data_IF_300954845526
#
_entry.id   IF_300954845526
#
_cell.length_a   1.000
_cell.length_b   1.000
_cell.length_c   1.000
_cell.angle_alpha   90.00
_cell.angle_beta   90.00
_cell.angle_gamma   90.00
#
_symmetry.space_group_name_H-M   'P 1'
#
loop_
_entity.id
_entity.type
_entity.pdbx_description
1 polymer ?
#
# COMPACT_ATOMS: atom_id res chain seq x y z
N UNK A 1 -8.53 0.78 3.11
CA UNK A 1 -7.67 0.96 2.60
C UNK A 1 -7.04 0.22 3.17
N UNK A 2 -5.77 0.18 4.29
CA UNK A 2 -5.24 -1.06 4.69
C UNK A 2 -5.32 -2.29 5.06
N UNK A 3 -6.32 -3.15 4.81
CA UNK A 3 -6.78 -4.18 4.49
C UNK A 3 -6.18 -4.74 3.18
N UNK A 4 -6.30 -3.57 1.99
CA UNK A 4 -6.56 -4.02 0.81
C UNK A 4 -4.85 -4.12 0.39
N UNK A 5 -4.21 -3.38 1.15
CA UNK A 5 -2.21 -3.53 0.98
C UNK A 5 -1.61 -4.64 1.53
N UNK A 6 -2.43 -4.30 3.00
CA UNK A 6 -1.96 -5.95 3.76
C UNK A 6 -2.30 -7.23 2.92
N UNK A 7 -3.02 -7.27 2.26
CA UNK A 7 -3.38 -8.19 1.04
C UNK A 7 -2.80 -8.73 0.03
N UNK A 8 -2.05 -8.23 -0.30
CA UNK A 8 -0.86 -7.74 -1.55
C UNK A 8 0.89 -7.81 -0.91
N UNK A 9 0.43 -7.59 0.64
CA UNK A 9 1.82 -7.71 1.14
C UNK A 9 2.56 -8.88 0.96
N UNK A 10 3.69 -9.01 0.01
CA UNK A 10 4.04 -10.61 -0.18
C UNK A 10 5.02 -10.63 -0.87
N UNK A 11 5.83 -11.49 -0.80
CA UNK A 11 7.29 -11.84 -1.77
C UNK A 11 7.07 -12.14 -3.12
N UNK A 12 5.62 -12.65 -3.75
CA UNK A 12 5.29 -12.75 -4.83
C UNK A 12 4.97 -11.75 -5.66
N UNK A 13 4.47 -10.61 -5.07
CA UNK A 13 4.49 -8.88 -5.76
C UNK A 13 5.19 -8.38 -5.75
N UNK A 14 5.84 -8.59 -4.43
CA UNK A 14 7.74 -7.77 -4.36
C UNK A 14 8.45 -8.25 -5.63
N UNK A 15 8.38 -9.56 -5.99
CA UNK A 15 8.90 -10.34 -7.21
C UNK A 15 9.24 -9.50 -8.61
N UNK A 16 7.82 -8.93 -8.87
CA UNK A 16 6.80 -8.13 -9.78
C UNK A 16 7.81 -6.96 -10.06
N UNK A 17 8.57 -6.32 -9.27
CA UNK A 17 8.98 -5.05 -9.11
C UNK A 17 10.33 -5.45 -9.00
N UNK A 18 10.88 -6.54 -8.23
CA UNK A 18 12.41 -6.53 -8.00
C UNK A 18 12.88 -8.01 -8.78
N UNK A 19 13.73 -7.75 -9.35
CA UNK A 19 14.32 -8.82 -9.83
C UNK A 19 15.29 -9.65 -8.90
N UNK A 20 15.83 -9.31 -7.57
CA UNK A 20 16.36 -9.83 -6.63
C UNK A 20 16.13 -8.69 -5.43
N UNK A 21 16.27 -8.95 -4.54
CA UNK A 21 16.12 -8.00 -3.27
C UNK A 21 17.46 -7.78 -2.64
N UNK A 22 18.14 -7.44 -3.66
CA UNK A 22 19.60 -6.96 -3.05
C UNK A 22 19.16 -5.08 -3.01
N UNK A 23 18.23 -4.51 -4.07
CA UNK A 23 17.98 -2.98 -4.33
C UNK A 23 16.50 -3.23 -3.79
N UNK A 24 16.11 -3.94 -2.17
CA UNK A 24 14.69 -3.76 -2.15
C UNK A 24 14.46 -2.77 -1.18
N UNK A 25 13.47 -1.49 -1.41
CA UNK A 25 12.99 -0.77 -0.63
C UNK A 25 11.40 -1.08 -0.01
N UNK A 26 11.34 -1.04 1.31
CA UNK A 26 9.75 -1.24 1.87
C UNK A 26 8.95 -0.53 1.65
N UNK A 27 9.69 1.32 1.57
CA UNK A 27 8.62 2.37 0.99
C UNK A 27 8.56 2.17 -0.38
N UNK A 28 9.19 1.74 -1.51
CA UNK A 28 9.29 1.83 -2.68
C UNK A 28 7.83 0.39 -3.46
N UNK A 29 8.00 -0.34 -2.42
CA UNK A 29 7.15 -1.52 -2.49
C UNK A 29 5.89 -1.22 -1.51
N UNK A 30 5.73 -0.67 -0.78
CA UNK A 30 4.31 0.07 -0.06
C UNK A 30 3.48 1.28 -1.19
N UNK A 31 4.67 2.10 -1.81
CA UNK A 31 3.93 3.06 -2.32
C UNK A 31 3.21 2.11 -3.83
N UNK A 32 4.43 1.62 -4.54
CA UNK A 32 3.74 1.02 -5.90
C UNK A 32 2.36 -0.60 -5.69
N UNK A 33 2.36 -0.65 -4.16
CA UNK A 33 1.36 -1.09 -3.68
C UNK A 33 -0.12 -0.26 -4.01
N UNK A 34 0.18 0.95 -3.33
CA UNK A 34 -0.76 2.19 -3.44
C UNK A 34 -1.29 2.38 -4.84
N UNK A 35 -0.83 1.82 -5.98
CA UNK A 35 -1.28 2.46 -7.05
C UNK A 35 -2.20 1.26 -7.33
N UNK A 36 -2.04 -0.29 -7.05
CA UNK A 36 -3.20 -0.78 -7.09
C UNK A 36 -4.82 -0.56 -6.40
N UNK A 37 -4.52 0.22 -5.72
CA UNK A 37 -5.81 0.72 -4.97
C UNK A 37 -6.28 2.00 -5.49
N UNK A 38 -5.77 3.12 -6.15
CA UNK A 38 -5.82 4.19 -6.50
C UNK A 38 -6.74 3.92 -8.11
N UNK A 39 -5.57 2.98 -8.89
CA UNK A 39 -6.66 2.58 -10.13
C UNK A 39 -7.56 1.86 -9.92
N UNK A 40 -8.54 1.48 -9.08
CA UNK A 40 -10.13 1.41 -8.17
C UNK A 40 -9.86 -0.32 -8.59
N UNK A 41 -11.37 -0.80 -7.69
CA UNK A 41 -11.23 -2.57 -7.58
C UNK A 41 -10.99 -3.92 -9.02
N UNK A 42 -11.20 -2.31 -9.96
CA UNK A 42 -10.37 -4.15 -11.29
C UNK A 42 -9.24 -4.13 -11.49
N UNK A 43 -8.36 -3.11 -11.39
CA UNK A 43 -7.17 -3.24 -11.43
C UNK A 43 -6.42 -3.93 -10.13
N UNK A 44 -7.30 -3.17 -8.78
CA UNK A 44 -6.38 -4.11 -7.70
C UNK A 44 -6.97 -6.03 -7.63
N UNK A 45 -7.98 -5.91 -8.42
CA UNK A 45 -8.29 -7.30 -8.13
C UNK A 45 -7.63 -8.09 -9.77
N UNK A 46 -6.99 -7.71 -10.38
CA UNK A 46 -6.01 -7.74 -11.50
C UNK A 46 -4.90 -8.27 -10.96
N UNK A 47 -4.43 -7.05 -10.06
CA UNK A 47 -3.34 -7.46 -9.20
C UNK A 47 -2.77 -8.85 -7.97
N UNK A 48 -4.15 -8.44 -7.13
CA UNK A 48 -4.26 -9.85 -5.95
C UNK A 48 -4.44 -11.44 -6.94
N UNK A 49 -5.30 -11.66 -7.78
CA UNK A 49 -5.28 -12.63 -8.62
C UNK A 49 -3.73 -12.90 -10.11
N UNK A 50 -2.89 -12.12 -9.56
CA UNK A 50 -1.95 -12.18 -10.33
C UNK A 50 -2.07 -12.33 -11.72
N UNK A 51 -3.32 -11.97 -12.30
CA UNK A 51 -3.64 -11.61 -13.82
C UNK A 51 -2.77 -9.97 -14.56
N UNK A 52 -2.49 -9.38 -13.64
CA UNK A 52 -1.38 -8.19 -13.58
C UNK A 52 -0.36 -7.97 -12.82
N UNK A 53 1.10 -7.43 -13.33
CA UNK A 53 2.02 -7.29 -12.21
C UNK A 53 1.63 -5.84 -11.79
N UNK A 54 2.52 -5.55 -10.68
CA UNK A 54 2.78 -4.08 -9.99
C UNK A 54 3.71 -3.66 -11.37
N UNK A 55 3.65 -1.99 -11.49
CA UNK A 55 4.53 -1.16 -12.17
C UNK A 55 5.56 -0.49 -11.40
N UNK A 56 6.52 -1.21 -11.43
CA UNK A 56 7.79 -0.38 -10.58
C UNK A 56 7.97 0.80 -11.00
N UNK A 57 7.76 1.48 -12.05
CA UNK A 57 8.06 3.17 -12.51
C UNK A 57 6.62 3.73 -11.82
N UNK A 58 6.13 3.43 -10.82
CA UNK A 58 4.59 3.94 -10.53
C UNK A 58 4.37 3.82 -9.14
N UNK A 59 4.34 4.96 -8.88
CA UNK A 59 4.13 5.28 -6.95
C UNK A 59 3.00 6.12 -6.68
N UNK A 60 2.29 5.91 -5.64
CA UNK A 60 1.45 6.63 -5.35
C UNK A 60 1.20 6.81 -3.74
N UNK A 61 2.18 7.30 -3.28
CA UNK A 61 2.32 7.12 -1.66
C UNK A 61 0.99 8.31 -1.02
N UNK A 62 0.56 9.16 -1.98
CA UNK A 62 -0.17 10.22 -1.11
C UNK A 62 -1.45 9.82 -0.76
N UNK A 63 -2.05 8.59 -1.00
CA UNK A 63 -3.29 7.89 -0.20
C UNK A 63 -3.33 7.56 0.82
N UNK A 64 -1.85 7.20 1.03
CA UNK A 64 -1.43 6.78 2.76
C UNK A 64 -2.31 8.02 3.73
N UNK A 65 -2.39 9.02 3.45
CA UNK A 65 -2.25 10.49 4.16
C UNK A 65 -3.86 11.06 4.29
N UNK A 66 -4.78 10.37 3.22
CA UNK A 66 -5.97 11.33 2.58
C UNK A 66 -7.13 10.96 3.89
N UNK A 67 -7.24 9.52 4.75
CA UNK A 67 -7.44 9.44 5.91
C UNK A 67 -7.25 10.67 7.22
N UNK A 68 -6.24 11.00 7.58
CA UNK A 68 -5.45 12.37 8.30
C UNK A 68 -6.57 13.04 8.11
N UNK A 69 -5.55 13.44 6.33
CA UNK A 69 -6.16 14.77 6.19
C UNK A 69 -7.52 15.69 5.88
N UNK A 70 -8.07 14.18 5.63
CA UNK A 70 -9.83 14.24 5.50
C UNK A 70 -10.55 14.45 7.04
N UNK A 71 -10.08 13.79 7.88
CA UNK A 71 -9.88 13.99 9.39
C UNK A 71 -9.62 15.16 9.86
N UNK A 72 -8.60 16.10 9.71
CA UNK A 72 -8.12 17.65 9.76
C UNK A 72 -8.93 18.18 9.50
N UNK A 73 -9.25 18.53 8.04
CA UNK A 73 -10.22 19.37 7.63
C UNK A 73 -11.73 19.57 8.61
N UNK A 74 -11.83 18.13 8.57
CA UNK A 74 -13.87 18.11 9.39
C UNK A 74 -13.43 19.09 10.99
N UNK A 75 -12.48 18.16 11.45
CA UNK A 75 -12.01 18.97 13.27
C UNK A 75 -11.46 20.22 13.18
N UNK A 76 -10.92 20.55 11.95
CA UNK A 76 -9.83 21.71 12.24
C UNK A 76 -8.53 21.77 13.31
N UNK A 77 -8.40 20.68 13.52
CA UNK A 77 -7.22 20.47 14.65
C UNK A 77 -5.93 20.59 14.05
N UNK A 78 -5.00 20.21 14.72
CA UNK A 78 -3.93 19.40 14.32
C UNK A 78 -3.69 18.15 13.92
N UNK A 79 -3.09 17.74 12.84
CA UNK A 79 -2.96 16.76 12.65
C UNK A 79 -2.23 15.72 13.31
N UNK A 80 -1.30 16.06 14.57
CA UNK A 80 -0.79 15.42 15.43
C UNK A 80 -1.57 14.67 16.27
N UNK A 81 -3.11 14.94 16.31
CA UNK A 81 -4.27 14.62 16.74
C UNK A 81 -5.05 13.31 16.52
N UNK A 82 -4.77 13.39 14.84
CA UNK A 82 -5.10 11.94 14.61
C UNK A 82 -4.84 10.29 15.03
N UNK A 83 -5.62 10.27 16.04
CA UNK A 83 -4.94 8.98 16.57
C UNK A 83 -5.33 7.23 16.22
N UNK A 84 -5.84 7.43 14.82
CA UNK A 84 -6.97 6.76 14.30
C UNK A 84 -5.49 5.30 13.96
N UNK A 85 -5.45 4.06 14.72
CA UNK A 85 -4.39 2.90 14.09
C UNK A 85 -5.62 1.85 13.62
N UNK A 86 -4.83 1.71 11.79
CA UNK A 86 -5.80 0.70 11.35
C UNK A 86 -5.23 -0.69 11.95
N UNK A 87 -6.87 -1.56 12.07
CA UNK A 87 -6.12 -3.26 12.42
C UNK A 87 -5.06 -3.90 11.56
N UNK A 88 -4.80 -3.48 10.12
CA UNK A 88 -4.24 -4.10 9.41
C UNK A 88 -3.03 -2.90 9.46
N UNK A 89 -1.91 -3.67 9.81
CA UNK A 89 -0.59 -2.88 8.90
C UNK A 89 -0.31 -2.96 8.07
N UNK A 90 -0.37 -2.03 7.32
CA UNK A 90 0.03 -1.70 5.80
C UNK A 90 1.29 -1.81 5.39
N UNK A 91 2.20 -1.54 6.42
CA UNK A 91 3.85 -1.38 5.82
C UNK A 91 4.11 -3.16 5.44
N UNK A 92 4.94 -2.58 4.23
CA UNK A 92 5.66 -3.66 3.96
C UNK A 92 6.56 -4.37 4.69
N UNK A 93 6.70 -5.86 4.68
CA UNK A 93 6.34 -7.31 5.67
C UNK A 93 5.50 -6.98 6.96
N UNK A 94 4.56 -6.40 7.01
CA UNK A 94 3.68 -6.74 8.02
C UNK A 94 2.96 -8.27 8.12
N UNK A 95 2.62 -8.35 6.92
CA UNK A 95 2.18 -9.79 6.26
C UNK A 95 2.73 -10.33 6.82
N UNK A 96 3.08 -11.32 7.46
CA UNK A 96 4.23 -12.67 7.82
C UNK A 96 3.84 -13.63 7.11
N UNK A 97 2.66 -14.34 6.49
CA UNK A 97 1.73 -15.35 5.86
C UNK A 97 2.00 -15.34 4.34
N UNK A 98 2.74 -14.15 4.21
CA UNK A 98 3.05 -13.44 2.52
C UNK A 98 4.39 -13.64 2.16
N UNK A 99 5.13 -13.37 3.37
CA UNK A 99 6.82 -12.91 3.10
C UNK A 99 7.57 -14.65 3.60
#
# INVERSE_FOLDING_TARGET
>A
MSKLLFNIDGKAWAKDIYKDFSNYSDDDFLYTRCVAIVNGEKYYNSIKNRKKKLNQDLEFESILYVPEEAWNLKHKDDLNEYEYIPKYNYESRSNIDLW
#
